data_IF_705626822834
#
_entry.id   IF_705626822834
#
_cell.length_a   1.000
_cell.length_b   1.000
_cell.length_c   1.000
_cell.angle_alpha   90.00
_cell.angle_beta   90.00
_cell.angle_gamma   90.00
#
_symmetry.space_group_name_H-M   'P 1'
#
loop_
_entity.id
_entity.type
_entity.pdbx_description
1 polymer ?
#
# COMPACT_ATOMS: atom_id res chain seq x y z
N UNK A 1 -9.11 -32.22 -30.33
CA UNK A 1 -7.90 -32.16 -29.90
C UNK A 1 -8.30 -31.78 -28.68
N UNK A 2 -8.64 -32.72 -27.62
CA UNK A 2 -8.95 -32.04 -26.03
C UNK A 2 -7.75 -32.06 -25.09
N UNK A 3 -7.30 -31.16 -24.48
CA UNK A 3 -6.35 -31.07 -23.84
C UNK A 3 -6.64 -31.61 -22.26
N UNK A 4 -5.71 -32.58 -21.53
CA UNK A 4 -5.98 -33.12 -20.51
C UNK A 4 -6.51 -31.78 -19.22
N UNK A 5 -7.47 -31.19 -18.56
CA UNK A 5 -7.38 -30.64 -17.77
C UNK A 5 -6.57 -31.25 -16.32
N UNK A 6 -5.19 -30.77 -15.82
CA UNK A 6 -4.75 -31.16 -14.68
C UNK A 6 -5.38 -31.41 -13.55
N UNK A 7 -5.27 -32.86 -13.04
CA UNK A 7 -6.57 -33.44 -12.01
C UNK A 7 -5.54 -33.08 -10.81
N UNK A 8 -5.83 -31.90 -10.29
CA UNK A 8 -5.54 -31.50 -9.16
C UNK A 8 -6.23 -32.26 -7.86
N UNK A 9 -5.60 -33.57 -7.45
CA UNK A 9 -6.19 -35.06 -7.08
C UNK A 9 -5.88 -34.32 -5.26
N UNK A 10 -7.13 -34.37 -4.68
CA UNK A 10 -6.92 -33.84 -3.10
C UNK A 10 -6.56 -34.31 -2.56
N UNK A 11 -5.19 -34.96 -2.23
CA UNK A 11 -4.81 -35.16 -1.74
C UNK A 11 -3.44 -34.13 -1.17
N UNK A 12 -3.42 -34.22 0.10
CA UNK A 12 -2.49 -32.68 0.96
C UNK A 12 -0.94 -34.24 0.44
N UNK A 13 -0.49 -33.29 -0.63
CA UNK A 13 1.08 -33.70 -0.99
C UNK A 13 2.18 -33.08 -0.45
N UNK A 14 3.24 -34.21 0.07
CA UNK A 14 4.52 -33.54 1.13
C UNK A 14 5.25 -32.22 0.93
N UNK A 15 5.01 -31.21 1.43
CA UNK A 15 5.87 -30.11 1.22
C UNK A 15 7.07 -30.48 0.72
N UNK A 16 8.09 -31.24 1.14
CA UNK A 16 9.42 -31.55 0.71
C UNK A 16 9.15 -32.10 -1.15
N UNK A 17 8.64 -32.43 -1.28
CA UNK A 17 8.01 -32.93 -2.90
C UNK A 17 7.36 -31.93 -3.58
N UNK A 18 6.65 -30.79 -3.02
CA UNK A 18 6.55 -29.38 -3.90
C UNK A 18 7.91 -29.02 -4.15
N UNK A 19 7.81 -27.96 -5.71
CA UNK A 19 8.73 -26.51 -5.88
C UNK A 19 8.66 -25.74 -5.05
N UNK A 20 9.70 -25.41 -4.60
CA UNK A 20 9.50 -23.87 -3.80
C UNK A 20 8.89 -22.70 -4.80
N UNK A 21 9.02 -22.98 -5.67
CA UNK A 21 8.02 -21.52 -6.43
C UNK A 21 6.53 -22.01 -6.42
N UNK A 22 6.21 -23.23 -5.61
CA UNK A 22 4.84 -23.59 -5.95
C UNK A 22 4.09 -23.93 -4.31
N UNK A 23 4.82 -23.55 -2.99
CA UNK A 23 4.62 -23.52 -2.12
C UNK A 23 4.02 -22.41 -1.23
N UNK A 24 4.56 -21.49 -2.03
CA UNK A 24 4.23 -19.82 -1.74
C UNK A 24 3.25 -19.35 -2.25
N UNK A 25 2.41 -20.06 -3.27
CA UNK A 25 1.45 -19.14 -4.25
C UNK A 25 0.20 -19.73 -3.59
N UNK A 26 -0.66 -18.45 -3.12
CA UNK A 26 -1.65 -17.95 -2.41
C UNK A 26 -2.74 -19.10 -2.88
N UNK A 27 -3.53 -19.89 -2.56
CA UNK A 27 -4.50 -21.44 -2.55
C UNK A 27 -6.07 -20.30 -3.07
N UNK A 28 -5.86 -20.76 -4.11
CA UNK A 28 -7.02 -20.36 -4.71
C UNK A 28 -6.87 -18.97 -5.87
N UNK A 29 -7.58 -18.50 -6.44
CA UNK A 29 -7.94 -17.11 -7.26
C UNK A 29 -8.19 -15.90 -6.32
N UNK A 30 -7.29 -14.91 -5.96
CA UNK A 30 -6.85 -14.27 -5.12
C UNK A 30 -8.35 -13.33 -5.54
N UNK A 31 -8.78 -12.98 -4.74
CA UNK A 31 -10.07 -11.97 -4.63
C UNK A 31 -9.90 -11.08 -5.40
N UNK A 32 -10.20 -9.73 -5.67
CA UNK A 32 -10.22 -8.52 -5.85
C UNK A 32 -10.36 -7.79 -4.74
N UNK A 33 -9.29 -7.07 -4.19
CA UNK A 33 -9.60 -5.80 -3.22
C UNK A 33 -10.54 -5.44 -3.42
N UNK A 34 -11.61 -5.39 -2.10
CA UNK A 34 -12.63 -4.25 -2.20
C UNK A 34 -12.65 -2.65 -2.55
N UNK A 35 -13.37 -2.11 -3.56
CA UNK A 35 -13.19 -1.28 -3.78
C UNK A 35 -13.54 -0.26 -2.64
N UNK A 36 -12.67 0.79 -2.21
CA UNK A 36 -12.74 2.02 -1.42
C UNK A 36 -13.84 3.22 -1.56
N UNK A 37 -15.21 2.84 -1.08
CA UNK A 37 -16.20 3.85 -1.16
C UNK A 37 -15.43 4.62 -0.64
N UNK A 38 -16.36 5.89 -1.53
CA UNK A 38 -15.83 7.16 -1.47
C UNK A 38 -14.57 7.95 -1.41
N UNK A 39 -13.10 7.35 -2.05
CA UNK A 39 -11.81 7.57 -3.02
C UNK A 39 -12.53 8.10 -4.47
N UNK A 40 -13.61 7.43 -4.95
CA UNK A 40 -13.90 8.94 -6.46
C UNK A 40 -14.63 9.81 -5.99
N UNK A 41 -15.44 9.90 -4.31
CA UNK A 41 -16.27 10.64 -4.47
C UNK A 41 -15.21 12.17 -4.21
N UNK A 42 -15.65 13.73 -4.82
CA UNK A 42 -15.14 14.92 -4.22
C UNK A 42 -14.88 14.87 -3.01
N UNK A 43 -14.16 15.14 -2.69
CA UNK A 43 -13.96 15.95 -1.12
C UNK A 43 -14.97 16.86 -0.75
N UNK A 44 -15.61 16.67 0.52
CA UNK A 44 -16.40 18.18 1.00
C UNK A 44 -16.15 19.14 0.45
N UNK A 45 -16.81 20.28 0.05
CA UNK A 45 -16.48 21.88 1.00
C UNK A 45 -15.98 22.28 1.90
N UNK A 46 -14.80 22.60 2.26
CA UNK A 46 -14.09 23.30 2.85
C UNK A 46 -14.76 24.37 4.08
N UNK A 47 -15.52 24.06 5.19
CA UNK A 47 -15.79 24.93 5.83
C UNK A 47 -15.50 26.68 5.29
N UNK A 48 -16.86 27.08 5.26
CA UNK A 48 -16.67 28.74 4.96
C UNK A 48 -16.17 29.33 6.55
N UNK A 49 -14.64 28.66 6.64
CA UNK A 49 -13.51 29.97 7.41
C UNK A 49 -13.70 31.22 7.11
N UNK A 50 -14.11 32.20 7.93
CA UNK A 50 -13.97 33.38 7.53
C UNK A 50 -12.33 33.97 7.79
N UNK A 51 -11.69 33.33 6.55
CA UNK A 51 -10.23 33.72 6.47
C UNK A 51 -9.62 34.91 6.46
N UNK A 52 -9.86 35.55 8.02
CA UNK A 52 -8.26 36.19 7.72
C UNK A 52 -7.02 35.71 7.51
N UNK A 53 -6.54 35.91 6.72
CA UNK A 53 -5.11 35.38 6.79
C UNK A 53 -4.98 34.55 5.80
N UNK A 54 -5.09 33.98 4.60
CA UNK A 54 -4.10 33.36 3.31
C UNK A 54 -2.89 33.24 3.41
N UNK A 55 -2.17 34.44 4.33
CA UNK A 55 -0.98 34.55 4.21
C UNK A 55 -0.21 33.80 5.47
N UNK A 56 -0.89 32.93 6.00
CA UNK A 56 -0.15 32.56 7.33
C UNK A 56 0.70 31.33 6.94
N UNK A 57 2.22 31.48 6.79
CA UNK A 57 2.88 29.92 6.56
C UNK A 57 1.72 29.05 7.38
N UNK A 58 1.60 27.62 6.56
CA UNK A 58 1.16 26.08 7.26
C UNK A 58 3.09 25.94 7.23
N UNK A 59 3.13 25.96 8.53
CA UNK A 59 5.02 24.98 8.91
C UNK A 59 5.66 26.15 9.79
N UNK A 60 5.94 25.47 10.75
CA UNK A 60 6.85 26.09 12.62
C UNK A 60 8.12 25.14 10.81
N UNK A 61 8.65 26.18 10.08
CA UNK A 61 10.30 25.45 9.98
C UNK A 61 10.85 25.47 10.67
N UNK A 62 10.89 25.76 12.08
CA UNK A 62 11.63 25.54 12.74
C UNK A 62 11.37 23.80 13.54
N UNK A 63 12.73 22.96 13.17
CA UNK A 63 12.78 21.72 13.79
C UNK A 63 12.19 21.55 15.39
N UNK A 64 11.56 20.81 15.61
CA UNK A 64 11.39 20.98 17.41
C UNK A 64 12.17 20.76 18.33
N UNK A 65 12.28 21.19 19.35
CA UNK A 65 13.57 21.14 20.40
C UNK A 65 14.18 19.74 20.32
N UNK A 66 15.58 19.54 19.96
CA UNK A 66 16.60 18.60 20.34
C UNK A 66 16.26 17.42 18.70
N UNK A 67 15.88 18.27 17.91
CA UNK A 67 16.27 18.46 16.02
C UNK A 67 17.76 18.55 15.92
N UNK A 68 18.74 17.82 15.38
CA UNK A 68 20.00 18.39 14.79
C UNK A 68 20.02 19.29 14.21
N UNK A 69 20.48 19.59 13.93
CA UNK A 69 20.60 20.95 12.37
C UNK A 69 21.12 19.64 11.23
N UNK A 70 20.65 19.98 9.80
CA UNK A 70 20.96 19.38 8.74
C UNK A 70 22.51 19.58 8.65
N UNK A 71 23.59 18.73 8.47
CA UNK A 71 24.34 18.37 8.10
C UNK A 71 24.92 18.58 6.98
N UNK A 72 26.25 19.12 6.42
CA UNK A 72 26.35 18.61 5.70
C UNK A 72 26.18 17.76 4.89
N UNK A 73 25.87 17.20 3.69
CA UNK A 73 25.80 15.84 2.79
C UNK A 73 27.29 15.43 2.27
N UNK A 74 27.73 13.96 2.84
CA UNK A 74 29.04 13.74 2.42
C UNK A 74 28.70 12.52 1.39
N UNK A 75 27.81 12.84 0.66
CA UNK A 75 27.43 12.49 -0.55
C UNK A 75 28.96 12.89 -1.94
N UNK A 76 29.97 12.79 -1.48
CA UNK A 76 31.20 13.51 -3.10
C UNK A 76 31.60 11.74 -2.51
#
# INVERSE_FOLDING_TARGET
MTNPKGEDNGDPRDPAEIPPNELNKPIGDAIPTPVEPGLDQPLPEKPKTDDKDADEPIGDDDPPPGVPAQGPSDFA
#
